data_IF_758580623838
#
_entry.id   IF_758580623838
#
_cell.length_a   1.000
_cell.length_b   1.000
_cell.length_c   1.000
_cell.angle_alpha   90.00
_cell.angle_beta   90.00
_cell.angle_gamma   90.00
#
_symmetry.space_group_name_H-M   'P 1'
#
loop_
_entity.id
_entity.type
_entity.pdbx_description
1 polymer ?
#
# COMPACT_ATOMS: atom_id res chain seq x y z
N UNK A 1 12.15 -7.55 20.02
CA UNK A 1 11.59 -6.65 18.52
C UNK A 1 10.57 -7.74 18.16
N UNK A 2 9.98 -7.35 16.99
CA UNK A 2 9.03 -7.71 16.13
C UNK A 2 9.54 -6.93 14.95
N UNK A 3 9.29 -7.61 13.84
CA UNK A 3 9.23 -7.40 12.32
C UNK A 3 8.51 -7.47 10.95
N UNK A 4 7.36 -7.27 10.94
CA UNK A 4 6.57 -7.73 10.41
C UNK A 4 6.97 -7.75 8.31
N UNK A 5 6.31 -8.74 7.78
CA UNK A 5 6.96 -8.74 6.32
C UNK A 5 6.11 -7.16 5.72
N UNK A 6 4.62 -7.41 5.86
CA UNK A 6 3.90 -6.50 5.27
C UNK A 6 2.98 -6.09 6.55
N UNK A 7 1.89 -5.48 5.70
CA UNK A 7 1.42 -4.69 6.52
C UNK A 7 -0.78 -5.93 7.15
N UNK A 8 -0.76 -7.02 5.97
CA UNK A 8 -1.90 -7.60 6.38
C UNK A 8 -2.11 -8.28 8.27
N UNK A 9 -3.22 -8.26 8.10
CA UNK A 9 -3.65 -8.44 9.75
C UNK A 9 -3.24 -10.03 10.13
N UNK A 10 -3.27 -10.78 9.35
CA UNK A 10 -2.48 -12.08 9.39
C UNK A 10 -0.95 -11.75 10.22
N UNK A 11 -0.42 -11.19 9.92
CA UNK A 11 1.24 -10.84 10.24
C UNK A 11 0.95 -9.29 11.28
N UNK A 12 0.21 -9.15 11.28
CA UNK A 12 0.81 -7.79 12.40
C UNK A 12 -0.80 -7.92 13.05
N UNK A 13 -1.48 -8.66 13.63
CA UNK A 13 -2.44 -8.91 14.82
C UNK A 13 -2.26 -8.98 15.82
N UNK A 14 -1.21 -9.59 16.54
CA UNK A 14 -0.37 -9.86 17.36
C UNK A 14 0.17 -9.25 17.90
N UNK A 15 0.78 -8.17 16.92
CA UNK A 15 2.09 -6.56 17.42
C UNK A 15 0.93 -5.82 18.46
N UNK A 16 -0.54 -5.06 18.22
CA UNK A 16 -0.47 -4.80 19.41
C UNK A 16 -0.63 -5.01 20.97
N UNK A 17 -0.86 -6.25 20.86
CA UNK A 17 -1.33 -6.82 21.81
C UNK A 17 0.30 -6.96 22.55
N UNK A 18 1.59 -7.60 22.15
CA UNK A 18 2.69 -8.08 22.32
C UNK A 18 3.22 -6.81 22.84
N UNK A 19 2.96 -5.05 21.88
CA UNK A 19 3.44 -3.98 22.21
C UNK A 19 3.07 -3.48 24.24
N UNK A 20 1.63 -4.01 24.07
CA UNK A 20 1.09 -3.42 25.00
C UNK A 20 1.25 -4.49 26.48
N UNK A 21 1.57 -5.55 26.73
CA UNK A 21 1.75 -6.88 27.33
C UNK A 21 3.78 -6.61 28.18
N UNK A 22 4.05 -6.72 26.92
CA UNK A 22 5.62 -7.55 27.10
C UNK A 22 6.30 -6.16 26.55
N UNK A 23 6.01 -4.59 26.12
CA UNK A 23 7.07 -3.70 25.48
C UNK A 23 8.07 -3.90 24.07
N UNK A 24 7.63 -5.35 23.76
CA UNK A 24 8.25 -5.02 22.57
C UNK A 24 7.92 -3.93 21.29
N UNK A 25 9.49 -4.11 20.87
CA UNK A 25 9.16 -2.98 19.74
C UNK A 25 9.13 -3.45 18.13
N UNK A 26 7.97 -2.62 17.73
CA UNK A 26 8.09 -2.85 16.21
C UNK A 26 9.03 -1.93 15.34
N UNK A 27 9.45 -2.66 14.39
CA UNK A 27 10.62 -2.23 13.32
C UNK A 27 9.83 -2.89 12.51
N UNK A 28 9.88 -0.93 11.28
CA UNK A 28 9.06 -2.07 9.82
C UNK A 28 9.88 -1.22 8.56
N UNK A 29 9.95 -1.29 7.63
CA UNK A 29 10.41 -0.84 6.37
C UNK A 29 9.67 0.58 6.36
N UNK A 30 10.47 1.33 6.20
CA UNK A 30 10.28 3.41 5.77
C UNK A 30 8.48 3.36 5.25
N UNK A 31 8.16 2.48 4.21
CA UNK A 31 7.69 2.44 3.10
C UNK A 31 5.96 2.08 4.14
N UNK A 32 6.29 1.11 4.70
CA UNK A 32 4.85 0.86 5.99
C UNK A 32 4.61 2.00 7.13
N UNK A 33 5.68 2.72 7.21
CA UNK A 33 5.41 3.33 8.82
C UNK A 33 3.92 3.90 8.80
N UNK A 34 3.88 5.08 7.81
CA UNK A 34 2.54 5.25 8.08
C UNK A 34 1.14 4.99 7.99
N UNK A 35 1.02 3.52 6.91
CA UNK A 35 0.03 2.64 7.24
C UNK A 35 -0.09 1.79 8.58
N UNK A 36 1.24 1.23 8.90
CA UNK A 36 0.90 0.88 10.10
C UNK A 36 0.43 2.10 11.27
N UNK A 37 0.29 3.03 11.63
CA UNK A 37 0.51 4.27 12.43
C UNK A 37 -0.76 4.83 12.19
N UNK A 38 -1.28 4.61 10.80
CA UNK A 38 -2.22 5.65 10.38
C UNK A 38 -3.54 4.79 9.60
N UNK A 39 -4.05 3.97 9.81
CA UNK A 39 -4.30 2.45 9.11
C UNK A 39 -5.95 3.30 8.97
N UNK A 40 -6.81 4.22 9.14
CA UNK A 40 -7.87 5.29 9.30
C UNK A 40 -7.44 5.96 7.63
N UNK A 41 -6.14 6.06 7.11
CA UNK A 41 -6.05 6.93 6.00
C UNK A 41 -5.93 6.11 4.64
N UNK A 42 -6.40 4.44 4.41
CA UNK A 42 -6.20 3.25 3.97
C UNK A 42 -7.48 3.06 3.27
N UNK A 43 -7.56 2.56 2.25
CA UNK A 43 -9.32 1.69 1.97
C UNK A 43 -8.24 0.54 1.10
N UNK A 44 -7.50 -0.51 1.53
CA UNK A 44 -6.91 -1.41 1.55
C UNK A 44 -7.37 -2.77 2.23
N UNK A 45 -7.08 -4.15 1.33
CA UNK A 45 -7.62 -5.33 2.41
C UNK A 45 -6.88 -5.19 3.25
N UNK A 46 -7.03 -6.34 4.13
CA UNK A 46 -6.19 -7.01 5.17
C UNK A 46 -5.95 -6.21 6.41
N UNK A 47 -6.43 -4.75 6.55
CA UNK A 47 -5.65 -4.12 6.89
C UNK A 47 -6.17 -3.70 8.10
N UNK A 48 -5.51 -3.94 9.62
CA UNK A 48 -6.07 -3.96 10.59
C UNK A 48 -6.32 -2.22 11.05
N UNK A 49 -7.52 -2.30 11.56
CA UNK A 49 -8.06 -0.38 11.56
C UNK A 49 -7.18 -0.17 13.31
N UNK A 50 -6.35 -0.70 13.74
CA UNK A 50 -5.76 0.19 15.21
C UNK A 50 -4.20 -0.13 14.71
N UNK A 51 -4.06 1.47 15.12
CA UNK A 51 -2.75 2.35 14.96
C UNK A 51 -1.41 1.17 15.66
N UNK A 52 -0.47 1.35 15.32
CA UNK A 52 0.46 0.23 15.80
C UNK A 52 1.79 1.53 15.80
N UNK A 53 2.15 1.88 16.92
CA UNK A 53 3.34 2.73 16.93
C UNK A 53 4.61 2.02 16.63
N UNK A 54 5.22 2.66 15.43
CA UNK A 54 6.46 2.03 15.15
C UNK A 54 7.68 2.79 15.84
N UNK A 55 8.63 1.54 16.47
CA UNK A 55 9.30 2.32 17.18
C UNK A 55 11.31 2.28 16.18
N UNK A 56 10.82 2.01 15.34
CA UNK A 56 12.29 1.82 14.04
C UNK A 56 11.66 1.91 12.88
N UNK A 57 11.79 3.14 12.75
CA UNK A 57 12.10 2.81 10.16
C UNK A 57 13.22 2.04 9.98
N UNK A 58 13.47 0.89 8.99
CA UNK A 58 14.06 0.80 8.49
C UNK A 58 14.12 1.01 6.76
N UNK A 59 15.18 1.48 6.30
CA UNK A 59 15.37 1.18 4.76
C UNK A 59 15.23 0.62 3.77
N UNK A 60 15.15 0.79 2.83
CA UNK A 60 15.38 -0.17 1.88
C UNK A 60 16.81 -0.59 1.36
N UNK A 61 17.17 -1.97 1.25
CA UNK A 61 18.97 -2.34 1.54
C UNK A 61 19.21 -2.25 2.88
N UNK A 62 19.04 -1.74 3.79
CA UNK A 62 19.50 -1.56 5.57
C UNK A 62 19.81 -3.08 5.54
N UNK A 63 21.11 -2.90 6.72
CA UNK A 63 21.22 -4.30 7.56
C UNK A 63 20.96 -3.39 8.81
N UNK A 64 19.86 -4.57 9.72
CA UNK A 64 19.67 -4.69 10.87
C UNK A 64 20.55 -5.76 11.53
N UNK A 65 20.78 -5.69 12.95
CA UNK A 65 21.42 -6.93 13.48
C UNK A 65 20.28 -7.26 14.67
N UNK A 66 20.14 -8.03 15.06
CA UNK A 66 19.14 -8.76 15.86
C UNK A 66 19.44 -10.21 16.13
N UNK A 67 20.48 -10.27 17.58
CA UNK A 67 21.28 -11.09 18.49
C UNK A 67 22.57 -11.58 17.77
N UNK A 68 22.61 -12.62 17.07
CA UNK A 68 23.59 -12.77 16.51
C UNK A 68 23.50 -12.82 14.82
N UNK A 69 22.43 -12.45 14.52
CA UNK A 69 21.59 -12.38 12.85
C UNK A 69 22.02 -11.19 12.24
N UNK A 70 22.40 -10.95 11.31
CA UNK A 70 22.55 -9.13 10.35
C UNK A 70 21.07 -9.92 9.09
N UNK A 71 20.17 -9.33 9.53
CA UNK A 71 19.16 -8.77 8.59
C UNK A 71 18.90 -8.12 7.18
N UNK A 72 19.20 -8.29 6.25
CA UNK A 72 19.04 -7.32 5.04
C UNK A 72 17.69 -7.30 4.60
N UNK A 73 17.16 -6.18 4.96
CA UNK A 73 15.75 -5.77 4.52
C UNK A 73 15.47 -5.16 3.50
N UNK A 74 14.76 -5.39 2.08
CA UNK A 74 14.63 -4.57 1.38
C UNK A 74 13.13 -4.94 0.84
N UNK A 75 12.88 -3.54 0.21
CA UNK A 75 11.30 -3.61 0.03
C UNK A 75 11.01 -4.76 -1.29
N UNK A 76 10.24 -4.66 -1.25
CA UNK A 76 9.70 -6.59 -2.13
C UNK A 76 8.66 -6.41 -2.56
N UNK A 77 8.05 -5.84 -3.65
CA UNK A 77 6.76 -5.31 -3.42
C UNK A 77 6.11 -6.18 -4.55
N UNK A 78 5.37 -7.32 -4.14
CA UNK A 78 4.95 -8.67 -4.90
C UNK A 78 3.63 -8.42 -4.74
N UNK A 79 2.97 -8.94 -3.53
CA UNK A 79 1.75 -8.82 -3.13
C UNK A 79 1.20 -7.48 -3.16
N UNK A 80 1.69 -6.46 -1.94
CA UNK A 80 1.60 -5.15 -1.61
C UNK A 80 2.87 -4.10 -2.01
N UNK A 81 2.24 -2.83 -2.69
CA UNK A 81 3.42 -1.85 -1.81
C UNK A 81 4.03 -1.99 -1.10
N UNK A 82 2.91 -2.09 0.06
CA UNK A 82 3.75 -1.88 1.49
C UNK A 82 4.85 -3.69 1.89
N UNK A 83 5.34 -3.71 1.20
CA UNK A 83 5.87 -5.66 1.80
C UNK A 83 7.67 -5.14 1.34
N UNK A 84 8.43 -6.15 2.26
CA UNK A 84 9.61 -6.34 2.44
C UNK A 84 10.09 -7.96 2.30
N UNK A 85 11.09 -8.01 1.84
CA UNK A 85 11.79 -9.34 2.02
C UNK A 85 13.00 -9.31 3.32
N UNK A 86 13.52 -10.42 3.49
CA UNK A 86 14.37 -10.47 4.92
C UNK A 86 15.55 -11.45 4.31
N UNK A 87 16.73 -11.39 4.07
CA UNK A 87 18.02 -12.11 3.70
C UNK A 87 18.68 -11.86 5.26
N UNK A 88 18.87 -13.44 5.25
CA UNK A 88 19.43 -13.84 6.24
C UNK A 88 20.22 -15.10 6.31
N UNK A 89 21.72 -15.37 6.14
CA UNK A 89 22.62 -16.07 6.46
C UNK A 89 22.61 -17.18 7.83
N UNK A 90 22.74 -18.47 7.55
CA UNK A 90 22.13 -19.63 8.23
C UNK A 90 22.80 -20.63 7.85
N UNK A 91 24.49 -21.33 8.85
CA UNK A 91 25.19 -21.98 8.11
C UNK A 91 25.59 -22.16 6.63
N UNK A 92 26.54 -20.85 6.41
CA UNK A 92 26.53 -20.24 5.05
C UNK A 92 25.52 -20.55 3.81
N UNK A 93 23.99 -20.91 4.14
CA UNK A 93 22.74 -20.58 2.70
C UNK A 93 22.06 -19.44 3.44
N UNK A 94 22.34 -18.84 2.42
CA UNK A 94 21.22 -17.66 2.04
C UNK A 94 19.29 -18.18 2.14
N UNK A 95 19.27 -17.42 2.89
CA UNK A 95 17.53 -17.89 3.35
C UNK A 95 16.89 -16.75 3.25
N UNK A 96 15.67 -16.51 2.67
CA UNK A 96 15.44 -15.22 2.31
C UNK A 96 13.52 -15.87 3.07
N UNK A 97 13.31 -14.59 3.84
CA UNK A 97 11.81 -14.43 4.27
C UNK A 97 11.27 -13.41 3.05
N UNK A 98 10.29 -14.10 2.44
CA UNK A 98 9.46 -13.93 1.14
C UNK A 98 8.27 -13.19 1.54
N UNK A 99 7.69 -13.09 2.79
CA UNK A 99 6.32 -13.09 3.04
C UNK A 99 5.17 -13.26 2.30
N UNK A 100 3.88 -13.10 1.76
CA UNK A 100 3.24 -13.25 0.69
C UNK A 100 3.22 -12.71 -0.76
N UNK A 101 5.03 -11.98 -0.95
CA UNK A 101 5.05 -11.68 -2.07
C UNK A 101 5.96 -12.78 -2.92
N UNK A 102 6.40 -13.79 -2.87
CA UNK A 102 6.55 -15.10 -3.19
C UNK A 102 6.58 -16.24 -3.00
N UNK A 103 5.64 -17.03 -3.38
CA UNK A 103 5.47 -18.86 -2.77
C UNK A 103 6.06 -18.98 -3.73
N UNK A 104 5.30 -20.56 -3.83
CA UNK A 104 5.89 -21.81 -4.15
C UNK A 104 4.47 -22.64 -4.59
N UNK A 105 3.75 -23.02 -5.97
CA UNK A 105 3.17 -24.02 -6.25
C UNK A 105 3.25 -24.60 -7.35
N UNK A 106 3.13 -25.96 -7.42
CA UNK A 106 3.64 -27.18 -7.84
C UNK A 106 5.05 -27.22 -8.67
N UNK A 107 6.06 -26.38 -7.83
CA UNK A 107 7.47 -26.05 -8.48
C UNK A 107 7.69 -25.10 -8.56
N UNK A 108 6.81 -24.24 -9.02
CA UNK A 108 6.98 -22.80 -9.73
C UNK A 108 6.74 -21.71 -8.82
N UNK A 109 7.14 -21.04 -8.73
CA UNK A 109 7.39 -19.38 -8.01
C UNK A 109 5.87 -18.64 -8.45
N UNK A 110 5.52 -18.46 -7.93
CA UNK A 110 4.33 -17.36 -7.84
C UNK A 110 4.23 -16.13 -7.25
N UNK A 111 3.58 -15.11 -7.96
CA UNK A 111 3.02 -13.73 -6.89
C UNK A 111 1.88 -13.44 -7.26
N UNK A 112 1.05 -12.98 -6.16
CA UNK A 112 -0.22 -12.59 -6.56
C UNK A 112 -0.10 -11.42 -7.19
N UNK A 113 -1.37 -10.85 -7.96
CA UNK A 113 -1.61 -9.49 -8.32
C UNK A 113 -2.82 -9.30 -8.02
N UNK A 114 -3.39 -8.38 -6.77
CA UNK A 114 -4.33 -7.61 -6.16
C UNK A 114 -4.37 -6.56 -6.27
N UNK A 115 -4.71 -5.76 -7.14
CA UNK A 115 -4.84 -4.31 -7.51
C UNK A 115 -5.03 -3.40 -6.34
N UNK A 116 -6.18 -3.55 -5.49
CA UNK A 116 -6.02 -3.17 -4.14
C UNK A 116 -5.07 -2.83 -3.27
N UNK A 117 -3.63 -3.57 -3.25
CA UNK A 117 -2.73 -3.63 -2.13
C UNK A 117 -1.74 -2.69 -2.79
N UNK A 118 -1.85 -1.78 -3.99
CA UNK A 118 -1.20 -0.61 -4.81
C UNK A 118 -0.11 -1.07 -5.56
N UNK A 119 -1.12 -1.99 -6.54
CA UNK A 119 0.18 -2.15 -7.40
C UNK A 119 0.36 -1.02 -8.74
N UNK A 120 1.72 -1.26 -8.63
CA UNK A 120 2.44 -0.30 -9.76
C UNK A 120 2.88 -1.10 -11.03
N UNK A 121 2.58 -0.53 -12.34
CA UNK A 121 3.73 -1.69 -13.10
C UNK A 121 4.67 -2.30 -12.68
N UNK A 122 5.20 -1.45 -11.79
CA UNK A 122 7.13 -2.29 -11.96
C UNK A 122 7.07 -3.18 -10.67
N UNK A 123 5.88 -3.59 -10.28
CA UNK A 123 5.75 -4.02 -8.48
C UNK A 123 6.38 -5.52 -8.78
N UNK A 124 5.52 -6.08 -9.71
CA UNK A 124 6.33 -7.95 -9.53
C UNK A 124 7.90 -8.20 -9.89
N UNK A 125 8.35 -6.76 -10.94
CA UNK A 125 9.30 -7.02 -11.38
C UNK A 125 10.57 -6.56 -10.49
N UNK A 126 10.20 -5.73 -9.86
CA UNK A 126 11.53 -5.28 -9.09
C UNK A 126 11.45 -6.37 -7.73
N UNK A 127 10.09 -6.80 -7.46
CA UNK A 127 9.83 -8.02 -6.61
C UNK A 127 10.77 -9.28 -7.18
N UNK A 128 10.71 -10.08 -8.30
CA UNK A 128 11.54 -10.83 -9.09
C UNK A 128 12.65 -10.37 -8.71
N UNK A 129 13.22 -9.14 -9.63
CA UNK A 129 14.74 -8.95 -9.56
C UNK A 129 15.35 -8.82 -8.30
N UNK A 130 14.54 -8.22 -7.51
CA UNK A 130 15.34 -8.19 -6.11
C UNK A 130 15.85 -9.83 -5.77
N UNK A 131 14.64 -10.88 -5.59
CA UNK A 131 14.57 -12.06 -5.58
C UNK A 131 15.94 -12.63 -6.13
N UNK A 132 16.50 -12.25 -7.42
CA UNK A 132 17.69 -12.81 -8.33
C UNK A 132 18.73 -11.95 -7.83
N UNK A 133 18.81 -10.79 -7.34
CA UNK A 133 20.18 -10.25 -6.08
C UNK A 133 20.40 -10.41 -5.02
N UNK A 134 19.41 -11.13 -4.47
CA UNK A 134 19.34 -11.93 -3.05
C UNK A 134 20.34 -13.32 -3.43
N UNK A 135 20.27 -13.90 -4.65
CA UNK A 135 20.57 -15.15 -4.62
C UNK A 135 20.45 -16.25 -3.30
N UNK A 136 19.21 -16.47 -3.74
CA UNK A 136 18.77 -17.30 -2.00
C UNK A 136 19.00 -19.29 -2.25
N UNK A 137 19.10 -19.47 -1.30
CA UNK A 137 19.48 -20.96 -1.60
C UNK A 137 18.45 -21.52 -0.98
N UNK A 138 17.11 -20.80 0.04
CA UNK A 138 16.00 -21.50 0.23
C UNK A 138 15.05 -20.31 0.56
N UNK A 139 13.71 -19.98 0.27
CA UNK A 139 12.46 -19.41 0.82
C UNK A 139 12.04 -19.93 1.79
N UNK A 140 11.83 -19.23 2.78
CA UNK A 140 10.32 -19.36 3.56
C UNK A 140 9.39 -18.25 3.34
N UNK A 141 7.88 -18.64 3.19
CA UNK A 141 7.24 -17.87 2.89
C UNK A 141 6.55 -17.60 3.61
N UNK A 142 5.33 -16.92 3.80
CA UNK A 142 4.40 -15.79 4.73
C UNK A 142 3.67 -17.24 5.45
N UNK A 143 3.31 -18.34 4.22
CA UNK A 143 2.29 -19.44 4.75
C UNK A 143 3.17 -20.77 4.54
N UNK A 144 2.80 -21.59 5.60
CA UNK A 144 3.48 -22.92 5.46
C UNK A 144 4.86 -22.79 5.48
N UNK A 145 5.72 -23.59 4.68
CA UNK A 145 7.18 -23.87 5.24
C UNK A 145 8.26 -23.07 4.15
N UNK A 146 9.63 -23.60 4.44
CA UNK A 146 10.47 -23.17 3.56
C UNK A 146 10.98 -24.17 2.71
N UNK A 147 11.27 -24.00 1.41
CA UNK A 147 11.71 -24.85 0.21
C UNK A 147 12.94 -24.32 -0.47
N UNK A 148 14.02 -25.59 -0.87
CA UNK A 148 14.65 -25.17 -1.75
C UNK A 148 14.59 -24.35 -2.94
N UNK A 149 15.37 -23.10 -3.77
CA UNK A 149 14.97 -22.77 -4.79
C UNK A 149 16.34 -22.34 -5.16
N UNK A 150 16.18 -22.69 -6.71
CA UNK A 150 17.26 -22.71 -7.85
C UNK A 150 17.40 -21.42 -8.58
N UNK A 151 18.24 -20.97 -9.02
CA UNK A 151 18.65 -19.56 -10.40
C UNK A 151 17.69 -19.94 -11.42
N UNK A 152 17.11 -21.04 -12.14
CA UNK A 152 16.31 -21.28 -12.62
C UNK A 152 14.65 -20.98 -12.39
N UNK A 153 14.42 -21.09 -11.37
CA UNK A 153 13.51 -20.78 -10.73
C UNK A 153 12.84 -19.74 -10.64
N UNK A 154 13.94 -18.99 -9.99
CA UNK A 154 14.01 -17.39 -9.88
C UNK A 154 13.88 -17.05 -11.14
N UNK A 155 14.91 -17.29 -12.78
CA UNK A 155 15.01 -17.03 -13.68
C UNK A 155 13.48 -16.90 -14.11
N UNK A 156 13.15 -17.45 -13.86
CA UNK A 156 11.13 -18.10 -14.85
C UNK A 156 10.56 -17.09 -14.23
N UNK A 157 10.54 -16.46 -13.01
CA UNK A 157 9.88 -16.06 -11.96
C UNK A 157 10.51 -14.61 -12.64
N UNK A 158 11.47 -14.10 -12.99
CA UNK A 158 12.01 -12.97 -13.91
C UNK A 158 10.98 -12.26 -15.10
N UNK A 159 11.29 -13.70 -15.69
CA UNK A 159 10.92 -13.61 -17.25
C UNK A 159 9.00 -13.45 -17.00
N UNK A 160 8.32 -14.18 -16.27
CA UNK A 160 6.93 -13.93 -16.35
C UNK A 160 6.75 -12.71 -15.71
N UNK A 161 7.20 -11.82 -14.56
CA UNK A 161 7.00 -10.68 -14.00
C UNK A 161 7.39 -9.78 -15.76
N UNK A 162 8.28 -9.96 -16.36
CA UNK A 162 8.56 -8.85 -17.41
C UNK A 162 7.10 -9.04 -18.21
N UNK A 163 6.99 -10.30 -18.18
CA UNK A 163 5.43 -11.00 -19.22
C UNK A 163 4.48 -9.72 -18.94
N UNK A 164 3.81 -10.16 -17.38
CA UNK A 164 2.90 -9.18 -17.03
C UNK A 164 3.12 -7.97 -17.33
N UNK A 165 4.41 -6.89 -17.23
CA UNK A 165 4.45 -5.54 -17.41
C UNK A 165 4.06 -5.54 -18.92
N UNK A 166 4.56 -6.41 -19.96
CA UNK A 166 4.51 -6.13 -21.10
C UNK A 166 3.33 -6.29 -21.42
N UNK A 167 2.19 -7.24 -21.17
CA UNK A 167 0.83 -7.30 -20.99
C UNK A 167 -0.22 -5.91 -20.32
N UNK A 168 0.09 -5.57 -19.00
CA UNK A 168 -0.25 -4.24 -18.73
C UNK A 168 -0.18 -2.99 -19.71
N UNK A 169 1.15 -3.11 -20.56
CA UNK A 169 1.24 -2.23 -21.91
C UNK A 169 0.38 -2.41 -22.40
N UNK A 170 0.21 -3.55 -22.92
CA UNK A 170 -0.44 -3.82 -24.20
C UNK A 170 -2.30 -3.79 -23.73
N UNK A 171 -2.47 -3.96 -22.76
CA UNK A 171 -3.97 -3.94 -22.76
C UNK A 171 -4.70 -2.86 -22.15
N UNK A 172 -3.97 -1.89 -21.27
CA UNK A 172 -4.33 -0.99 -20.58
C UNK A 172 -3.93 0.45 -21.29
N UNK A 173 -5.08 1.62 -21.65
CA UNK A 173 -5.15 2.14 -21.99
C UNK A 173 -4.88 3.92 -21.74
N UNK A 174 -4.13 4.35 -22.39
CA UNK A 174 -3.06 5.39 -20.83
C UNK A 174 -1.91 4.98 -20.15
N UNK A 175 -1.64 5.78 -19.18
CA UNK A 175 -0.56 5.31 -18.71
C UNK A 175 -1.25 4.09 -17.88
N UNK A 176 -0.53 3.58 -17.89
CA UNK A 176 -0.68 2.13 -17.00
C UNK A 176 -0.71 2.06 -15.71
N UNK A 177 0.07 2.77 -14.91
CA UNK A 177 -0.41 2.70 -13.48
C UNK A 177 -1.80 3.75 -13.30
N UNK A 178 -2.85 4.00 -14.23
CA UNK A 178 -3.94 4.21 -13.86
C UNK A 178 -5.34 2.98 -13.74
N UNK A 179 -4.47 2.00 -14.52
CA UNK A 179 -5.39 0.92 -14.66
C UNK A 179 -5.10 -0.18 -14.09
N UNK A 180 -3.82 -0.36 -12.37
CA UNK A 180 -3.45 -1.34 -12.09
C UNK A 180 -3.58 -0.65 -10.71
N UNK A 181 -3.56 0.94 -10.35
CA UNK A 181 -3.74 1.13 -9.17
C UNK A 181 -4.96 2.05 -8.68
N UNK A 182 -5.92 1.40 -8.30
CA UNK A 182 -7.28 2.54 -8.18
C UNK A 182 -7.03 3.44 -6.97
N UNK A 183 -6.07 3.73 -6.78
CA UNK A 183 -6.07 4.23 -5.49
C UNK A 183 -5.01 5.93 -5.72
N UNK A 184 -5.48 5.88 -7.24
CA UNK A 184 -4.58 7.35 -7.71
C UNK A 184 -5.01 8.29 -7.55
N UNK A 185 -6.58 8.84 -7.00
CA UNK A 185 -6.95 9.21 -6.49
C UNK A 185 -8.00 8.74 -5.08
N UNK A 186 -7.94 9.41 -4.32
CA UNK A 186 -8.07 8.72 -2.88
C UNK A 186 -8.61 9.72 -1.51
N UNK A 187 -9.54 9.53 -1.03
CA UNK A 187 -9.98 10.86 0.43
C UNK A 187 -9.18 10.23 1.36
N UNK A 188 -8.37 11.04 1.86
CA UNK A 188 -7.39 10.97 2.92
C UNK A 188 -8.07 12.03 4.09
N UNK A 189 -8.18 11.44 5.13
CA UNK A 189 -8.37 10.03 5.72
C UNK A 189 -9.40 9.50 4.77
N UNK A 190 -8.89 8.10 4.91
CA UNK A 190 -10.47 7.21 4.23
C UNK A 190 -11.43 6.97 5.51
N UNK A 191 -11.64 7.07 6.53
CA UNK A 191 -12.46 6.91 7.77
C UNK A 191 -12.21 8.10 8.49
N UNK A 192 -13.20 9.02 8.22
CA UNK A 192 -13.05 9.71 9.68
C UNK A 192 -14.29 9.44 10.77
N UNK A 193 -13.82 10.20 11.96
CA UNK A 193 -15.34 9.85 12.77
C UNK A 193 -15.29 11.33 13.57
N UNK A 194 -16.55 11.91 14.00
CA UNK A 194 -16.61 13.45 14.23
C UNK A 194 -18.30 13.10 14.88
N UNK A 195 -18.09 14.43 15.89
CA UNK A 195 -19.12 14.60 16.82
C UNK A 195 -20.56 15.17 15.90
N UNK A 196 -21.96 14.64 16.09
CA UNK A 196 -22.66 15.24 15.17
C UNK A 196 -22.77 16.67 14.94
N UNK A 197 -23.18 17.70 14.08
CA UNK A 197 -22.98 18.73 13.81
C UNK A 197 -21.68 19.13 13.74
N UNK A 198 -20.47 18.72 13.87
CA UNK A 198 -19.52 18.89 13.92
C UNK A 198 -18.99 18.73 12.70
N UNK A 199 -17.41 19.70 12.76
CA UNK A 199 -16.57 19.94 11.47
C UNK A 199 -15.28 18.26 11.59
N UNK A 200 -14.89 18.35 10.19
CA UNK A 200 -14.17 17.80 9.80
C UNK A 200 -13.34 17.61 8.87
N UNK A 201 -11.82 17.92 8.65
CA UNK A 201 -11.50 17.41 7.61
C UNK A 201 -10.69 16.60 6.88
N UNK A 202 -10.91 16.76 5.48
CA UNK A 202 -10.93 15.42 4.61
C UNK A 202 -10.27 16.16 3.25
N UNK A 203 -9.19 15.35 2.79
CA UNK A 203 -8.28 16.04 1.50
C UNK A 203 -8.28 14.56 0.15
N UNK A 204 -8.38 15.52 -0.50
CA UNK A 204 -8.56 14.30 -1.91
C UNK A 204 -7.24 14.54 -2.14
N UNK A 205 -6.54 13.22 -2.21
CA UNK A 205 -4.88 13.23 -2.98
C UNK A 205 -4.98 12.62 -4.22
N UNK A 206 -4.13 13.31 -5.27
CA UNK A 206 -4.40 12.76 -6.59
C UNK A 206 -3.03 12.69 -7.20
N UNK A 207 -2.71 11.48 -7.20
CA UNK A 207 -1.20 11.37 -8.30
C UNK A 207 -1.44 11.46 -10.09
N UNK A 208 -0.75 12.23 -10.50
CA UNK A 208 -0.69 12.46 -11.91
C UNK A 208 0.23 11.29 -12.84
N UNK A 209 -0.28 9.96 -13.31
CA UNK A 209 0.90 9.43 -13.82
C UNK A 209 0.40 9.77 -15.45
N UNK A 210 0.24 10.68 -15.49
CA UNK A 210 0.19 11.58 -17.45
C UNK A 210 1.78 11.85 -17.17
N UNK A 211 2.37 11.78 -18.68
CA UNK A 211 3.93 12.24 -18.56
C UNK A 211 3.73 14.09 -19.19
N UNK A 212 2.26 14.56 -18.51
CA UNK A 212 2.34 16.10 -18.90
C UNK A 212 1.58 16.36 -17.79
N UNK A 213 1.63 17.95 -17.69
CA UNK A 213 0.14 18.39 -16.87
C UNK A 213 -0.88 18.08 -16.88
N UNK A 214 -1.53 18.06 -15.81
CA UNK A 214 -3.20 17.95 -16.02
C UNK A 214 -4.02 18.79 -15.09
N UNK A 215 -5.08 19.52 -15.41
CA UNK A 215 -5.83 20.59 -14.97
C UNK A 215 -6.80 19.27 -14.02
N UNK A 216 -6.56 18.96 -12.46
CA UNK A 216 -7.96 18.40 -11.43
C UNK A 216 -8.99 19.46 -11.16
N UNK A 217 -10.29 19.00 -11.53
CA UNK A 217 -11.30 19.80 -10.41
C UNK A 217 -11.76 18.94 -9.60
N UNK A 218 -12.66 18.87 -8.62
CA UNK A 218 -13.06 17.86 -7.71
C UNK A 218 -13.97 19.12 -6.58
N UNK A 219 -15.22 17.97 -6.59
CA UNK A 219 -16.09 18.62 -5.32
C UNK A 219 -16.93 17.05 -4.63
N UNK A 220 -16.89 17.02 -3.12
CA UNK A 220 -17.34 16.61 -2.31
C UNK A 220 -19.01 15.94 -2.71
N UNK A 221 -19.24 14.60 -2.79
CA UNK A 221 -21.17 14.77 -2.83
C UNK A 221 -21.12 13.86 -1.79
N UNK A 222 -21.83 14.69 -0.73
CA UNK A 222 -22.14 14.38 0.35
C UNK A 222 -23.76 14.38 0.80
N UNK A 223 -24.32 14.20 1.67
CA UNK A 223 -25.52 13.66 2.10
C UNK A 223 -26.37 14.77 2.44
N UNK A 224 -27.50 14.91 2.13
CA UNK A 224 -28.58 15.90 2.24
C UNK A 224 -28.11 16.65 3.82
N UNK A 225 -28.38 18.13 3.96
CA UNK A 225 -27.93 18.94 5.41
C UNK A 225 -26.79 19.06 5.66
N UNK A 226 -25.55 18.34 4.77
CA UNK A 226 -24.26 18.83 5.21
C UNK A 226 -23.42 19.93 4.31
N UNK A 227 -22.63 20.28 4.95
CA UNK A 227 -22.12 21.47 4.02
C UNK A 227 -20.27 21.27 3.81
N UNK A 228 -19.67 21.66 2.71
CA UNK A 228 -18.56 21.37 2.46
C UNK A 228 -17.90 22.72 1.84
N UNK A 229 -16.62 23.22 2.37
CA UNK A 229 -15.88 24.82 2.21
C UNK A 229 -14.19 23.87 2.14
N UNK A 230 -14.31 24.44 0.46
CA UNK A 230 -14.55 25.04 -0.16
C UNK A 230 -15.71 23.77 -0.88
N UNK A 231 -16.95 24.19 -1.94
CA UNK A 231 -17.61 23.80 -2.48
C UNK A 231 -16.87 22.71 -3.45
N UNK A 232 -15.73 23.58 -4.19
CA UNK A 232 -14.82 22.88 -5.20
C UNK A 232 -13.65 23.19 -5.18
N UNK A 233 -12.77 22.70 -5.32
CA UNK A 233 -11.41 22.77 -5.54
C UNK A 233 -10.38 22.48 -6.94
N UNK A 234 -9.56 23.14 -7.14
CA UNK A 234 -9.17 22.97 -8.34
C UNK A 234 -7.79 22.81 -8.31
N UNK A 235 -6.88 22.55 -9.08
CA UNK A 235 -5.37 22.55 -8.74
C UNK A 235 -4.79 22.35 -10.18
N UNK A 236 -3.45 22.62 -10.99
CA UNK A 236 -2.33 22.05 -11.99
C UNK A 236 -1.56 21.26 -11.62
N UNK A 237 -1.54 20.13 -11.79
CA UNK A 237 -0.79 18.51 -10.92
C UNK A 237 0.36 18.26 -11.92
N UNK A 238 1.48 18.66 -12.25
CA UNK A 238 2.73 18.23 -12.61
C UNK A 238 2.99 16.75 -13.29
N UNK A 239 3.62 16.50 -14.18
CA UNK A 239 3.81 15.15 -14.62
C UNK A 239 4.32 14.36 -13.30
N UNK A 240 4.12 13.02 -12.58
CA UNK A 240 4.42 12.60 -11.36
C UNK A 240 4.19 12.82 -10.43
N UNK A 241 3.97 14.33 -9.83
CA UNK A 241 3.29 14.23 -8.62
C UNK A 241 2.18 14.50 -8.22
N UNK A 242 2.38 14.15 -7.15
CA UNK A 242 0.86 14.14 -5.96
C UNK A 242 0.58 15.54 -5.21
N UNK A 243 -0.72 15.50 -5.61
CA UNK A 243 -1.24 17.15 -4.76
C UNK A 243 -2.24 16.73 -3.86
N UNK A 244 -2.29 17.89 -2.82
CA UNK A 244 -3.48 17.60 -2.00
C UNK A 244 -4.38 18.71 -2.25
N UNK A 245 -5.63 18.31 -2.00
CA UNK A 245 -6.38 19.47 -2.20
C UNK A 245 -7.35 19.22 -1.04
N UNK A 246 -7.53 20.31 -0.05
CA UNK A 246 -8.36 19.94 1.36
C UNK A 246 -9.79 20.58 1.05
N UNK A 247 -10.87 19.78 2.30
CA UNK A 247 -11.88 20.41 2.50
C UNK A 247 -12.33 19.77 3.41
N UNK A 248 -13.25 21.16 4.56
CA UNK A 248 -13.97 20.91 5.58
C UNK A 248 -15.16 20.49 5.60
N UNK A 249 -15.50 19.28 6.15
CA UNK A 249 -16.84 18.96 6.20
C UNK A 249 -17.68 19.37 7.34
N UNK A 250 -18.60 19.63 7.16
CA UNK A 250 -19.67 20.24 8.29
C UNK A 250 -20.87 18.58 8.19
N UNK A 251 -20.60 18.20 9.34
CA UNK A 251 -21.67 16.82 9.06
C UNK A 251 -23.19 16.86 10.08
N UNK A 252 -23.91 16.24 9.29
CA UNK A 252 -25.50 16.62 10.10
C UNK A 252 -25.59 15.87 11.58
N UNK A 253 -26.91 16.12 12.16
CA UNK A 253 -26.85 15.43 13.61
C UNK A 253 -26.98 14.37 13.62
N UNK A 254 -27.91 13.59 12.70
CA UNK A 254 -27.57 11.92 12.83
C UNK A 254 -26.67 11.03 13.19
N UNK A 255 -26.41 10.26 14.43
CA UNK A 255 -25.35 9.54 14.07
C UNK A 255 -25.48 8.11 13.74
N UNK A 256 -24.35 7.84 12.76
CA UNK A 256 -24.79 7.02 11.66
C UNK A 256 -22.80 6.78 10.87
N UNK A 257 -22.82 5.60 10.40
CA UNK A 257 -22.23 5.86 9.24
C UNK A 257 -22.43 5.92 7.36
N UNK A 258 -21.69 7.36 6.86
CA UNK A 258 -22.24 7.68 6.43
C UNK A 258 -20.88 7.62 4.97
N UNK A 259 -21.42 7.40 3.78
CA UNK A 259 -20.20 7.63 2.85
C UNK A 259 -20.53 8.74 1.74
N UNK A 260 -19.30 8.80 1.68
CA UNK A 260 -19.20 10.57 0.76
C UNK A 260 -18.36 10.29 -0.19
N UNK A 261 -18.73 10.82 -1.48
CA UNK A 261 -17.88 10.20 -2.58
C UNK A 261 -17.16 11.58 -3.43
N UNK A 262 -16.40 11.81 -4.09
CA UNK A 262 -15.71 12.73 -5.19
C UNK A 262 -15.63 12.67 -6.22
N UNK A 263 -16.54 13.46 -7.24
CA UNK A 263 -17.09 13.87 -7.96
C UNK A 263 -15.66 14.54 -9.14
N UNK A 264 -14.90 14.07 -9.99
CA UNK A 264 -13.95 14.35 -10.28
C UNK A 264 -14.07 15.25 -12.20
N UNK A 265 -13.38 16.05 -12.16
CA UNK A 265 -13.44 16.16 -13.80
C UNK A 265 -11.41 16.30 -13.97
N UNK A 266 -10.82 15.67 -15.15
CA UNK A 266 -9.61 16.05 -15.57
C UNK A 266 -10.12 16.81 -16.91
N UNK A 267 -9.00 17.78 -17.49
CA UNK A 267 -8.84 18.48 -18.34
C UNK A 267 -10.04 18.58 -19.11
N UNK A 268 -11.19 19.44 -18.23
CA UNK A 268 -12.63 19.61 -18.78
C UNK A 268 -13.46 18.46 -19.02
N UNK A 269 -12.72 17.13 -18.93
CA UNK A 269 -13.42 15.92 -19.28
C UNK A 269 -14.21 15.53 -17.75
N UNK A 270 -15.10 15.58 -17.22
CA UNK A 270 -15.53 14.71 -16.14
C UNK A 270 -15.20 12.82 -16.08
N UNK A 271 -14.92 12.91 -15.00
CA UNK A 271 -14.51 11.16 -14.99
C UNK A 271 -15.44 10.81 -14.11
N UNK A 272 -16.48 11.63 -13.03
CA UNK A 272 -17.48 11.15 -12.14
C UNK A 272 -16.74 11.06 -10.95
N UNK A 273 -17.66 10.02 -9.86
CA UNK A 273 -17.34 9.84 -8.58
C UNK A 273 -16.63 8.73 -8.50
N UNK A 274 -15.00 9.11 -9.08
CA UNK A 274 -14.28 7.65 -8.84
C UNK A 274 -13.52 7.40 -7.67
N UNK A 275 -13.90 8.06 -6.41
CA UNK A 275 -13.19 7.34 -4.97
C UNK A 275 -13.98 7.63 -4.21
N UNK A 276 -13.99 7.28 -2.78
CA UNK A 276 -15.45 7.44 -1.79
C UNK A 276 -14.29 7.38 -0.39
N UNK A 277 -15.45 7.80 0.27
CA UNK A 277 -14.51 8.04 2.33
C UNK A 277 -15.66 7.61 3.23
N UNK A 278 -15.49 7.52 4.04
CA UNK A 278 -16.31 6.85 5.00
C UNK A 278 -16.54 8.12 6.30
N UNK A 279 -17.84 8.97 6.95
CA UNK A 279 -17.94 9.35 7.63
C UNK A 279 -18.46 8.90 8.60
N UNK A 280 -17.71 8.74 9.92
CA UNK A 280 -19.01 7.92 10.98
C UNK A 280 -19.10 9.10 11.81
N UNK A 281 -20.44 9.75 12.24
CA UNK A 281 -20.91 10.59 13.15
C UNK A 281 -21.19 9.90 14.11
N UNK A 282 -20.88 10.55 15.69
CA UNK A 282 -21.02 10.44 16.75
C UNK A 282 -21.44 10.90 17.62
#
# INVERSE_FOLDING_TARGET
VVIPSHYHDDHTCGIPHLQKRHGVKLWALDSMVNILENPQEYNIPCLLPYPMKVDRSIGDGERVEWEEYSLKVVHFPGQTEYHMAMLVEVDGKRVVFTGDSVGEIDGKLVQPIIHRNIVTPENHFKCAKNLAELEPDFLAHGHGGWFTVDRKKVGTLVDRARRTEALFESLLPGPVALGVNPSWIRLVPYQSAVGAGQTTDIELEVHNYFDREIDVEAGLVLHEGWECSPELRSERVAAGRTVRLPFTIRVGPTPDRYGIAVDVTIDSKRIGQVTEGIVRVR
#
